data_IF_872936788958
#
_entry.id   IF_872936788958
#
_cell.length_a   1.000
_cell.length_b   1.000
_cell.length_c   1.000
_cell.angle_alpha   90.00
_cell.angle_beta   90.00
_cell.angle_gamma   90.00
#
_symmetry.space_group_name_H-M   'P 1'
#
loop_
_entity.id
_entity.type
_entity.pdbx_description
1 polymer ?
#
# COMPACT_ATOMS: atom_id res chain seq x y z
N UNK A 1 -16.18 1.81 4.03
CA UNK A 1 -14.69 1.10 3.43
C UNK A 1 -14.53 0.32 3.06
N UNK A 2 -14.69 -0.83 2.28
CA UNK A 2 -14.50 -2.33 2.23
C UNK A 2 -13.24 -2.54 2.52
N UNK A 3 -13.20 -3.49 3.57
CA UNK A 3 -11.79 -3.67 3.87
C UNK A 3 -10.61 -4.35 2.73
N UNK A 4 -9.38 -4.37 2.94
CA UNK A 4 -8.81 -4.56 1.25
C UNK A 4 -9.09 -5.95 1.71
N UNK A 5 -8.49 -6.92 0.79
CA UNK A 5 -8.48 -8.58 0.80
C UNK A 5 -6.89 -8.75 0.04
N UNK A 6 -6.69 -8.62 0.50
CA UNK A 6 -4.97 -8.93 0.71
C UNK A 6 -4.70 -10.22 -0.31
N UNK A 7 -5.00 -11.06 -0.04
CA UNK A 7 -5.40 -12.70 -0.55
C UNK A 7 -5.56 -12.06 -2.34
N UNK A 8 -6.41 -11.76 -2.31
CA UNK A 8 -7.14 -11.50 -3.48
C UNK A 8 -6.21 -10.69 -4.90
N UNK A 9 -5.92 -9.48 -3.34
CA UNK A 9 -4.54 -8.47 -4.04
C UNK A 9 -3.66 -9.44 -4.54
N UNK A 10 -3.70 -10.41 -3.68
CA UNK A 10 -2.22 -11.18 -4.06
C UNK A 10 -2.13 -11.94 -5.18
N UNK A 11 -3.06 -12.40 -5.38
CA UNK A 11 -3.59 -13.12 -7.25
C UNK A 11 -3.35 -12.56 -7.70
N UNK A 12 -4.18 -11.50 -7.67
CA UNK A 12 -4.15 -10.33 -9.21
C UNK A 12 -2.35 -10.28 -9.53
N UNK A 13 -1.55 -9.73 -8.52
CA UNK A 13 -0.80 -9.32 -8.66
C UNK A 13 0.36 -10.48 -9.53
N UNK A 14 0.19 -11.79 -8.86
CA UNK A 14 0.69 -13.07 -8.70
C UNK A 14 0.42 -13.29 -10.57
N UNK A 15 -1.22 -13.35 -11.04
CA UNK A 15 -1.44 -13.50 -12.21
C UNK A 15 -0.51 -12.09 -12.83
N UNK A 16 -0.20 -11.17 -13.04
CA UNK A 16 0.40 -10.67 -13.60
C UNK A 16 1.84 -10.36 -13.46
N UNK A 17 2.41 -11.01 -12.37
CA UNK A 17 3.79 -11.78 -12.74
C UNK A 17 3.93 -12.90 -13.55
N UNK A 18 3.17 -13.60 -13.70
CA UNK A 18 2.64 -14.52 -14.50
C UNK A 18 2.32 -14.14 -16.00
N UNK A 19 1.72 -13.13 -16.37
CA UNK A 19 2.08 -12.50 -17.86
C UNK A 19 2.94 -11.63 -18.27
N UNK A 20 4.12 -11.60 -17.10
CA UNK A 20 5.33 -10.94 -17.58
C UNK A 20 6.17 -12.09 -18.33
N UNK A 21 6.14 -13.40 -17.21
CA UNK A 21 6.99 -14.53 -17.29
C UNK A 21 6.23 -15.27 -17.66
N UNK A 22 6.29 -16.65 -18.97
CA UNK A 22 5.67 -17.19 -19.05
C UNK A 22 6.35 -18.71 -18.40
N UNK A 23 7.19 -18.91 -17.50
CA UNK A 23 7.84 -19.93 -16.73
C UNK A 23 7.22 -19.76 -15.47
N UNK A 24 6.90 -18.46 -15.06
CA UNK A 24 6.04 -18.48 -13.86
C UNK A 24 4.62 -19.39 -13.67
N UNK A 25 4.73 -20.05 -12.58
CA UNK A 25 3.47 -20.85 -11.90
C UNK A 25 2.21 -20.17 -12.20
N UNK A 26 0.96 -20.67 -12.46
CA UNK A 26 -0.27 -19.79 -11.68
C UNK A 26 -0.08 -19.59 -10.26
N UNK A 27 -1.03 -18.80 -9.07
CA UNK A 27 -0.98 -18.25 -8.25
C UNK A 27 -1.69 -19.52 -7.84
N UNK A 28 -1.48 -20.11 -6.58
CA UNK A 28 -2.32 -21.33 -5.50
C UNK A 28 -2.28 -20.21 -4.58
N UNK A 29 -3.36 -21.06 -3.59
CA UNK A 29 -3.91 -20.27 -2.79
C UNK A 29 -3.11 -20.10 -1.44
N UNK A 30 -1.98 -21.13 -0.96
CA UNK A 30 -1.32 -20.55 -0.55
C UNK A 30 0.19 -19.55 -0.99
N UNK A 31 0.49 -19.55 -2.07
CA UNK A 31 1.38 -18.18 -2.24
C UNK A 31 0.62 -16.77 -2.35
N UNK A 32 -0.67 -17.09 -2.60
CA UNK A 32 -1.54 -15.84 -2.99
C UNK A 32 -1.94 -15.30 -0.75
N UNK A 33 -2.01 -16.20 -0.01
CA UNK A 33 -1.41 -16.02 1.73
C UNK A 33 -0.59 -15.20 1.91
N UNK A 34 0.65 -16.10 1.67
CA UNK A 34 1.93 -15.79 2.13
C UNK A 34 2.77 -14.46 1.66
N UNK A 35 2.19 -14.11 0.47
CA UNK A 35 2.42 -12.77 -0.33
C UNK A 35 1.45 -11.70 0.23
N UNK A 36 0.05 -12.14 0.52
CA UNK A 36 -1.01 -11.04 1.37
C UNK A 36 -0.24 -10.95 2.45
N UNK A 37 0.29 -11.49 3.15
CA UNK A 37 0.88 -10.79 4.67
C UNK A 37 1.89 -9.61 4.69
N UNK A 38 2.75 -9.80 3.28
CA UNK A 38 3.49 -8.14 2.99
C UNK A 38 2.96 -7.38 2.86
N UNK A 39 2.16 -7.28 1.73
CA UNK A 39 1.05 -6.28 1.32
C UNK A 39 0.48 -5.94 2.26
N UNK A 40 -0.05 -6.56 3.25
CA UNK A 40 -1.10 -6.22 4.88
C UNK A 40 0.10 -5.34 5.74
N UNK A 41 0.86 -5.98 6.06
CA UNK A 41 2.16 -5.51 6.09
C UNK A 41 2.23 -3.98 6.71
N UNK A 42 2.54 -3.72 5.34
CA UNK A 42 2.97 -2.06 4.80
C UNK A 42 1.40 -0.84 4.77
N UNK A 43 0.34 -2.13 3.96
CA UNK A 43 -1.35 -1.59 3.96
C UNK A 43 -1.38 -1.08 2.58
N UNK A 44 -0.66 -2.25 1.89
CA UNK A 44 -0.43 -1.60 0.14
C UNK A 44 -1.60 -1.91 -0.53
N UNK A 45 -1.75 -0.74 -1.10
CA UNK A 45 -3.50 -0.78 -2.19
C UNK A 45 -2.96 -1.36 -3.39
N UNK A 46 -3.75 -2.07 -4.04
CA UNK A 46 -3.43 -2.92 -5.73
C UNK A 46 -2.93 -2.43 -6.32
N UNK A 47 -3.00 -0.90 -6.79
CA UNK A 47 -2.51 -0.02 -7.90
C UNK A 47 -1.31 0.57 -7.27
N UNK A 48 -0.91 0.50 -6.43
CA UNK A 48 1.10 0.91 -6.01
C UNK A 48 1.23 -0.80 -6.10
N UNK A 49 1.09 -2.13 -5.45
CA UNK A 49 1.34 -3.71 -6.08
C UNK A 49 1.35 -3.66 -7.35
N UNK A 50 0.49 -3.12 -8.45
CA UNK A 50 0.22 -3.76 -9.92
C UNK A 50 1.45 -2.77 -10.88
N UNK A 51 1.37 -1.76 -10.35
CA UNK A 51 2.34 -0.69 -11.03
C UNK A 51 4.02 -1.35 -10.67
N UNK A 52 4.36 -1.64 -9.17
CA UNK A 52 5.75 -2.01 -8.66
C UNK A 52 5.86 -3.83 -9.77
N UNK A 53 4.83 -4.29 -10.11
CA UNK A 53 5.11 -5.66 -11.09
C UNK A 53 5.49 -4.99 -12.28
N UNK A 54 5.31 -3.86 -13.04
CA UNK A 54 5.54 -3.32 -13.89
C UNK A 54 6.87 -2.68 -13.92
N UNK A 55 7.11 -1.93 -12.48
CA UNK A 55 8.83 -1.50 -12.33
C UNK A 55 9.99 -2.84 -12.56
N UNK A 56 9.72 -3.75 -11.84
CA UNK A 56 10.31 -4.52 -11.02
C UNK A 56 10.91 -5.62 -12.87
N UNK A 57 9.99 -5.58 -13.50
CA UNK A 57 9.96 -6.19 -14.83
C UNK A 57 11.00 -5.33 -15.60
N UNK A 58 10.18 -4.55 -15.71
CA UNK A 58 11.49 -2.87 -16.38
C UNK A 58 12.54 -2.58 -15.79
N UNK A 59 12.87 -3.03 -14.61
CA UNK A 59 14.16 -2.87 -14.38
C UNK A 59 15.26 -3.85 -14.21
N UNK A 60 14.87 -5.03 -14.34
CA UNK A 60 15.35 -6.44 -14.60
C UNK A 60 15.04 -7.13 -15.69
N UNK A 61 16.23 -7.48 -15.96
CA UNK A 61 16.02 -8.65 -17.33
C UNK A 61 15.61 -9.89 -17.29
N UNK A 62 16.03 -10.60 -18.57
CA UNK A 62 15.61 -12.05 -18.59
C UNK A 62 15.65 -12.82 -17.67
N UNK A 63 14.75 -13.59 -17.30
CA UNK A 63 15.24 -14.66 -15.91
C UNK A 63 14.85 -14.65 -14.72
N UNK A 64 14.54 -13.03 -14.39
CA UNK A 64 14.19 -12.49 -13.21
C UNK A 64 13.03 -12.43 -12.82
N UNK A 65 12.82 -13.81 -11.60
CA UNK A 65 11.38 -13.89 -10.42
C UNK A 65 11.32 -12.93 -8.98
N UNK A 66 10.32 -12.32 -9.56
CA UNK A 66 10.30 -11.23 -8.47
C UNK A 66 9.48 -12.11 -7.17
N UNK A 67 9.93 -12.08 -5.96
CA UNK A 67 9.86 -12.07 -4.63
C UNK A 67 8.45 -11.46 -4.14
N UNK A 68 7.44 -11.65 -2.98
CA UNK A 68 6.80 -10.48 -2.08
C UNK A 68 7.50 -9.39 -2.25
N UNK A 69 8.86 -9.51 -1.73
CA UNK A 69 10.17 -8.43 -0.85
C UNK A 69 10.29 -7.47 -2.39
N UNK A 70 10.32 -7.72 -3.66
CA UNK A 70 10.75 -6.96 -4.66
C UNK A 70 9.37 -6.35 -4.96
N UNK A 71 8.50 -6.80 -5.05
CA UNK A 71 6.93 -5.91 -5.34
C UNK A 71 6.85 -4.92 -4.04
N UNK A 72 6.78 -5.17 -2.55
CA UNK A 72 6.65 -4.32 -1.65
C UNK A 72 7.71 -3.15 -1.46
N UNK A 73 8.77 -3.42 -1.91
CA UNK A 73 9.79 -2.65 -1.92
C UNK A 73 9.76 -1.26 -2.66
N UNK A 74 9.19 -1.83 -4.02
CA UNK A 74 8.69 -0.68 -5.48
C UNK A 74 6.95 -0.53 -5.00
N UNK A 75 6.39 -0.91 -4.62
CA UNK A 75 5.41 -0.51 -3.94
C UNK A 75 5.32 0.85 -3.41
N UNK A 76 6.12 0.07 -2.32
CA UNK A 76 6.83 1.50 -1.44
C UNK A 76 7.12 2.63 -1.73
N UNK A 77 8.46 2.59 -2.65
CA UNK A 77 8.68 3.16 -3.50
C UNK A 77 7.83 4.31 -3.86
N UNK A 78 7.23 3.68 -4.89
CA UNK A 78 6.15 4.84 -5.67
C UNK A 78 4.89 5.04 -5.11
N UNK A 79 4.78 4.84 -3.89
CA UNK A 79 3.90 5.20 -2.87
C UNK A 79 4.66 6.45 -1.98
N UNK A 80 5.71 6.08 -1.87
CA UNK A 80 6.32 7.85 -1.60
C UNK A 80 6.49 8.63 -2.41
N UNK A 81 6.67 8.14 -3.88
CA UNK A 81 7.63 9.37 -4.63
C UNK A 81 6.19 10.31 -5.12
N UNK A 82 4.86 9.51 -4.73
CA UNK A 82 3.75 9.78 -5.37
C UNK A 82 3.56 10.96 -4.69
N UNK A 83 3.17 10.66 -3.00
CA UNK A 83 3.28 11.38 -1.77
C UNK A 83 4.12 13.00 -1.84
N UNK A 84 5.90 12.28 -2.40
CA UNK A 84 6.75 13.91 -2.88
C UNK A 84 5.98 14.75 -3.91
N UNK A 85 5.43 13.87 -4.70
CA UNK A 85 5.17 14.84 -6.22
C UNK A 85 3.74 15.63 -6.04
N UNK A 86 2.86 15.40 -4.91
CA UNK A 86 1.70 16.05 -4.33
C UNK A 86 2.14 17.46 -4.35
N UNK A 87 0.81 18.13 -5.01
CA UNK A 87 1.07 19.58 -5.00
C UNK A 87 -0.05 20.17 -3.58
N UNK A 88 0.23 21.58 -3.22
CA UNK A 88 -0.56 21.59 -2.12
C UNK A 88 -1.64 21.44 -2.09
N UNK A 89 -2.51 21.37 -2.95
CA UNK A 89 -3.94 20.75 -3.04
C UNK A 89 -4.18 19.75 -2.69
N UNK A 90 -3.95 19.04 -3.51
CA UNK A 90 -3.77 17.63 -3.42
C UNK A 90 -3.43 17.10 -2.09
N UNK A 91 -2.20 17.44 -1.15
CA UNK A 91 -2.13 17.38 0.09
C UNK A 91 -3.02 17.68 1.19
N UNK A 92 -3.95 18.80 1.20
CA UNK A 92 -4.94 19.21 1.29
C UNK A 92 -6.37 18.46 1.61
N UNK A 93 -6.67 17.94 0.43
CA UNK A 93 -7.69 17.29 0.07
C UNK A 93 -6.99 15.33 0.35
N UNK A 94 -6.01 15.07 0.72
CA UNK A 94 -5.99 13.74 0.78
C UNK A 94 -5.91 14.00 2.63
N UNK A 95 -5.69 14.81 3.51
CA UNK A 95 -5.80 15.23 4.76
C UNK A 95 -6.93 15.49 5.30
N UNK A 96 -8.12 16.24 4.85
CA UNK A 96 -9.37 16.09 4.62
C UNK A 96 -10.17 14.83 4.56
N UNK A 97 -9.55 13.79 3.97
CA UNK A 97 -9.91 12.66 3.57
C UNK A 97 -9.56 11.99 4.83
N UNK A 98 -8.62 11.97 5.10
CA UNK A 98 -7.98 11.26 6.77
C UNK A 98 -8.74 11.81 7.97
N UNK A 99 -8.92 12.79 7.93
CA UNK A 99 -9.45 13.90 8.76
C UNK A 99 -11.25 13.04 9.28
N UNK A 100 -11.49 12.87 8.03
CA UNK A 100 -12.87 12.29 7.95
C UNK A 100 -12.90 10.62 8.33
N UNK A 101 -12.02 9.79 8.54
CA UNK A 101 -11.91 8.91 9.23
C UNK A 101 -11.90 9.14 10.58
N UNK A 102 -13.66 8.00 11.14
CA UNK A 102 -13.59 7.89 12.44
C UNK A 102 -12.68 7.66 13.61
N UNK A 103 -12.15 6.54 12.98
CA UNK A 103 -10.68 6.37 14.33
C UNK A 103 -10.03 7.61 14.45
N UNK A 104 -9.29 8.73 13.18
CA UNK A 104 -8.72 9.48 13.47
C UNK A 104 -9.79 10.88 13.99
N UNK A 105 -10.66 11.21 13.96
CA UNK A 105 -11.58 12.21 14.33
C UNK A 105 -11.58 11.82 15.55
N UNK A 106 -12.20 10.46 15.91
CA UNK A 106 -11.61 10.39 17.53
C UNK A 106 -10.46 11.06 18.56
N UNK A 107 -9.36 10.02 17.68
CA UNK A 107 -8.28 10.31 18.38
C UNK A 107 -8.02 11.65 18.76
N UNK A 108 -8.27 12.70 17.25
CA UNK A 108 -7.86 14.16 17.45
C UNK A 108 -8.49 14.59 18.20
N UNK A 109 -9.81 14.52 18.76
CA UNK A 109 -10.91 14.79 19.48
C UNK A 109 -10.30 14.32 21.03
N UNK A 110 -9.85 13.24 21.15
CA UNK A 110 -8.68 13.07 22.88
C UNK A 110 -7.52 14.26 22.87
N UNK A 111 -7.16 14.26 21.44
CA UNK A 111 -5.76 14.77 21.82
C UNK A 111 -6.06 16.05 22.36
N UNK A 112 -6.66 16.99 21.52
CA UNK A 112 -7.65 18.20 21.90
C UNK A 112 -8.12 18.72 23.31
N UNK A 113 -8.73 17.66 23.66
CA UNK A 113 -8.93 17.66 25.21
C UNK A 113 -7.88 17.54 26.04
N UNK A 114 -7.25 16.63 25.56
CA UNK A 114 -5.65 16.36 26.74
C UNK A 114 -5.10 17.97 26.59
N UNK A 115 -4.83 18.29 25.23
CA UNK A 115 -4.36 19.84 25.32
C UNK A 115 -4.77 21.02 25.88
N UNK A 116 -5.88 20.88 25.93
CA UNK A 116 -7.16 21.71 26.15
C UNK A 116 -7.03 21.68 27.97
N UNK A 117 -7.05 20.81 28.41
CA UNK A 117 -7.18 20.05 29.90
C UNK A 117 -5.80 20.77 30.83
N UNK A 118 -4.41 20.31 29.84
CA UNK A 118 -3.08 21.18 30.40
C UNK A 118 -3.03 22.14 30.16
N UNK A 119 -3.28 22.48 28.98
CA UNK A 119 -3.63 24.91 28.71
C UNK A 119 -4.53 24.96 29.83
N UNK A 120 -5.63 24.97 30.79
CA UNK A 120 -6.31 25.60 31.52
C UNK A 120 -5.39 25.17 33.14
N UNK A 121 -4.38 24.35 33.19
CA UNK A 121 -3.71 24.12 34.49
C UNK A 121 -2.77 25.11 35.03
N UNK A 122 -2.28 25.92 34.21
CA UNK A 122 -1.36 27.05 34.37
C UNK A 122 -2.06 28.30 35.34
#
# INVERSE_FOLDING_TARGET
MTTPNYPQMAALVLTKCAAYDPYLTAPTKETCLAWAEQFELYGLDLDDLTKAVTKVYSDHGSGYRPLPKDITDAARAIRRERTERESSEQREAREDRLDERPELVDHRREITQFANTFGAIQ
#
